data_IF_635954350683
#
_entry.id   IF_635954350683
#
_cell.length_a   1.000
_cell.length_b   1.000
_cell.length_c   1.000
_cell.angle_alpha   90.00
_cell.angle_beta   90.00
_cell.angle_gamma   90.00
#
_symmetry.space_group_name_H-M   'P 1'
#
loop_
_entity.id
_entity.type
_entity.pdbx_description
1 polymer ?
#
# COMPACT_ATOMS: atom_id res chain seq x y z
N UNK A 1 9.94 12.40 7.42
CA UNK A 1 9.05 12.76 8.13
C UNK A 1 9.62 13.21 9.81
N UNK A 2 8.86 13.76 9.61
CA UNK A 2 9.35 15.17 10.94
C UNK A 2 8.96 14.77 12.14
N UNK A 3 10.14 14.15 13.14
CA UNK A 3 9.81 13.75 14.63
C UNK A 3 10.14 14.46 15.48
N UNK A 4 9.43 15.08 16.37
CA UNK A 4 9.64 15.48 17.58
C UNK A 4 10.41 14.56 18.56
N UNK A 5 11.35 14.45 18.57
CA UNK A 5 12.51 13.49 19.76
C UNK A 5 12.80 14.28 21.15
N UNK A 6 12.04 13.85 21.91
CA UNK A 6 12.92 14.27 23.29
C UNK A 6 14.12 12.80 23.40
N UNK A 7 15.56 13.68 22.88
CA UNK A 7 16.41 12.44 23.39
C UNK A 7 16.67 11.01 23.11
N UNK A 8 18.07 9.90 23.29
CA UNK A 8 17.80 8.94 22.63
C UNK A 8 16.86 7.66 23.25
N UNK A 9 15.98 7.36 22.90
CA UNK A 9 15.36 6.20 22.95
C UNK A 9 16.52 4.77 23.12
N UNK A 10 16.64 4.47 24.50
CA UNK A 10 17.48 3.39 24.32
C UNK A 10 16.74 2.41 24.32
N UNK A 11 17.45 1.87 22.51
CA UNK A 11 16.38 0.36 21.98
C UNK A 11 16.65 -0.74 23.31
N UNK A 12 15.46 -0.70 24.04
CA UNK A 12 15.45 -2.61 24.66
C UNK A 12 15.72 -3.66 24.03
N UNK A 13 16.35 -4.06 22.97
CA UNK A 13 16.23 -5.57 22.57
C UNK A 13 14.93 -6.04 23.39
N UNK A 14 13.80 -5.80 22.79
CA UNK A 14 12.40 -6.71 22.95
C UNK A 14 13.36 -8.34 22.26
N UNK A 15 13.07 -9.13 22.98
CA UNK A 15 13.75 -10.76 22.63
C UNK A 15 12.83 -11.12 21.37
N UNK A 16 13.39 -11.72 20.10
CA UNK A 16 13.33 -12.11 19.22
C UNK A 16 12.08 -12.81 19.17
N UNK A 17 10.75 -12.01 18.72
CA UNK A 17 9.95 -12.42 17.90
C UNK A 17 9.68 -13.76 17.61
N UNK A 18 9.31 -14.94 17.85
CA UNK A 18 9.42 -16.22 16.82
C UNK A 18 8.11 -16.15 15.90
N UNK A 19 8.32 -15.46 14.51
CA UNK A 19 7.39 -15.35 13.54
C UNK A 19 6.58 -16.40 13.45
N UNK A 20 6.92 -17.45 14.16
CA UNK A 20 6.50 -19.14 13.67
C UNK A 20 4.71 -19.04 14.84
N UNK A 21 4.79 -18.31 15.75
CA UNK A 21 3.52 -18.65 16.46
C UNK A 21 2.15 -17.80 16.09
N UNK A 22 2.41 -16.72 15.00
CA UNK A 22 1.13 -16.07 14.95
C UNK A 22 0.65 -16.61 13.57
N UNK A 23 0.81 -18.27 13.00
CA UNK A 23 0.25 -19.03 13.09
C UNK A 23 -0.97 -19.37 13.62
N UNK A 24 -0.90 -20.20 14.40
CA UNK A 24 -1.69 -20.57 15.19
C UNK A 24 -3.45 -19.60 16.02
N UNK A 25 -2.91 -18.45 15.85
CA UNK A 25 -4.44 -17.38 16.36
C UNK A 25 -5.33 -17.22 15.52
N UNK A 26 -5.27 -17.41 13.77
CA UNK A 26 -6.08 -17.00 12.93
C UNK A 26 -7.16 -17.98 12.55
N UNK A 27 -7.42 -19.19 13.30
CA UNK A 27 -7.96 -20.50 13.14
C UNK A 27 -9.53 -20.48 13.62
N UNK A 28 -9.63 -19.52 14.06
CA UNK A 28 -11.30 -19.10 14.61
C UNK A 28 -12.16 -18.41 14.10
N UNK A 29 -12.82 -18.61 13.04
CA UNK A 29 -13.80 -18.26 12.83
C UNK A 29 -14.27 -18.54 10.97
N UNK A 30 -14.46 -19.05 10.84
CA UNK A 30 -15.04 -19.56 9.03
C UNK A 30 -15.61 -20.38 9.71
N UNK A 31 -17.49 -20.71 9.36
CA UNK A 31 -18.45 -21.93 9.48
C UNK A 31 -17.65 -23.34 8.42
N UNK A 32 -16.92 -24.00 9.22
CA UNK A 32 -16.64 -25.33 8.53
C UNK A 32 -18.39 -25.64 8.21
N UNK A 33 -18.43 -26.04 6.94
CA UNK A 33 -19.61 -26.39 6.62
C UNK A 33 -19.38 -27.57 6.53
N UNK A 34 -19.08 -28.61 7.49
CA UNK A 34 -19.24 -30.09 7.27
C UNK A 34 -20.48 -30.30 6.57
N UNK A 35 -20.91 -30.63 5.42
CA UNK A 35 -21.70 -32.00 5.09
C UNK A 35 -20.98 -32.37 4.31
N UNK A 36 -21.00 -33.44 4.25
CA UNK A 36 -20.37 -34.83 2.88
C UNK A 36 -21.81 -34.92 2.59
N UNK A 37 -21.19 -34.16 1.20
CA UNK A 37 -22.18 -34.63 0.04
C UNK A 37 -21.29 -35.57 -1.01
N UNK A 38 -21.87 -36.80 -0.99
CA UNK A 38 -20.84 -37.55 -2.45
C UNK A 38 -21.91 -37.24 -3.93
N UNK A 39 -20.81 -36.21 -4.53
CA UNK A 39 -21.15 -36.40 -5.82
C UNK A 39 -21.71 -37.46 -6.47
N UNK A 40 -22.86 -37.51 -7.08
CA UNK A 40 -23.52 -38.76 -7.80
C UNK A 40 -23.42 -38.60 -9.03
N UNK A 41 -22.30 -39.51 -9.96
CA UNK A 41 -22.16 -39.66 -11.27
C UNK A 41 -23.45 -40.06 -11.53
N UNK A 42 -24.41 -38.42 -12.42
CA UNK A 42 -25.60 -39.17 -12.84
C UNK A 42 -25.51 -38.27 -13.95
N UNK A 43 -26.20 -39.29 -15.23
CA UNK A 43 -25.67 -38.82 -16.61
C UNK A 43 -27.49 -38.64 -16.85
N UNK A 44 -27.29 -37.19 -16.69
CA UNK A 44 -28.71 -36.71 -17.96
C UNK A 44 -29.50 -35.21 -17.29
N UNK A 45 -28.96 -33.60 -17.98
CA UNK A 45 -29.70 -32.28 -18.14
C UNK A 45 -29.37 -31.45 -17.24
N UNK A 46 -28.53 -30.43 -17.99
CA UNK A 46 -28.47 -29.01 -18.17
C UNK A 46 -28.74 -28.54 -16.58
N UNK A 47 -27.71 -28.34 -16.10
CA UNK A 47 -27.58 -27.01 -15.21
C UNK A 47 -25.76 -26.76 -15.30
N UNK A 48 -25.29 -25.98 -15.84
CA UNK A 48 -24.00 -25.39 -16.09
C UNK A 48 -23.21 -25.09 -14.96
N UNK A 49 -23.13 -26.16 -13.97
CA UNK A 49 -21.89 -26.00 -12.97
C UNK A 49 -20.79 -25.99 -13.16
N UNK A 50 -20.21 -24.89 -13.01
CA UNK A 50 -18.70 -24.62 -12.82
C UNK A 50 -18.53 -25.05 -11.63
N UNK A 51 -17.18 -25.10 -11.60
CA UNK A 51 -16.65 -25.56 -10.05
C UNK A 51 -16.89 -24.76 -9.26
N UNK A 52 -16.68 -23.60 -9.20
CA UNK A 52 -16.87 -22.29 -8.30
C UNK A 52 -18.29 -21.93 -8.65
N UNK A 53 -18.76 -21.13 -7.61
CA UNK A 53 -19.58 -19.95 -7.25
C UNK A 53 -19.08 -18.40 -7.94
N UNK A 54 -19.79 -17.95 -8.39
CA UNK A 54 -19.42 -16.41 -8.88
C UNK A 54 -19.75 -15.78 -7.83
N UNK A 55 -18.79 -14.51 -7.82
CA UNK A 55 -18.96 -13.31 -6.92
C UNK A 55 -20.08 -12.35 -7.62
N UNK A 56 -20.24 -11.51 -6.97
CA UNK A 56 -21.83 -11.14 -7.10
C UNK A 56 -20.93 -9.72 -8.50
N UNK A 57 -21.88 -9.93 -9.81
CA UNK A 57 -20.78 -8.65 -10.97
C UNK A 57 -19.68 -9.98 -11.75
N UNK A 58 -19.74 -10.56 -11.21
CA UNK A 58 -18.09 -11.52 -11.60
C UNK A 58 -19.35 -12.48 -13.13
N UNK A 59 -18.65 -12.45 -14.31
CA UNK A 59 -18.96 -12.84 -15.51
C UNK A 59 -17.69 -13.65 -15.76
N UNK A 60 -18.04 -14.79 -16.73
CA UNK A 60 -17.17 -15.83 -17.26
C UNK A 60 -16.71 -15.28 -18.77
N UNK A 61 -15.66 -15.19 -18.40
CA UNK A 61 -14.56 -14.61 -20.14
C UNK A 61 -14.50 -15.90 -20.78
N UNK A 62 -14.13 -16.92 -20.63
CA UNK A 62 -13.46 -17.63 -21.52
C UNK A 62 -13.22 -19.75 -20.30
N UNK A 63 -13.78 -20.41 -20.94
CA UNK A 63 -13.62 -21.80 -20.15
C UNK A 63 -13.15 -23.44 -21.52
N UNK A 64 -12.45 -24.03 -20.88
CA UNK A 64 -11.97 -25.42 -21.58
C UNK A 64 -11.28 -26.46 -21.16
N UNK A 65 -11.49 -27.29 -21.39
CA UNK A 65 -10.30 -28.61 -21.12
C UNK A 65 -9.18 -28.33 -22.20
N UNK A 66 -8.53 -27.18 -22.49
CA UNK A 66 -7.61 -27.04 -23.00
C UNK A 66 -6.17 -27.55 -22.02
N UNK A 67 -6.43 -28.01 -21.06
CA UNK A 67 -4.98 -28.58 -19.91
C UNK A 67 -5.11 -29.87 -20.24
N UNK A 68 -3.59 -30.39 -20.28
CA UNK A 68 -3.44 -31.61 -20.80
C UNK A 68 -3.99 -32.47 -19.74
N UNK A 69 -3.87 -32.32 -18.10
CA UNK A 69 -4.71 -32.35 -16.71
C UNK A 69 -5.73 -31.80 -16.20
N UNK A 70 -6.63 -31.35 -17.00
CA UNK A 70 -7.10 -30.40 -16.29
C UNK A 70 -8.35 -28.91 -17.22
N UNK A 71 -8.83 -28.39 -16.38
CA UNK A 71 -10.00 -27.31 -17.20
C UNK A 71 -9.34 -26.38 -16.48
N UNK A 72 -9.30 -24.91 -17.64
CA UNK A 72 -9.14 -23.66 -17.13
C UNK A 72 -10.24 -23.15 -17.55
N UNK A 73 -10.73 -21.74 -16.42
CA UNK A 73 -11.49 -20.85 -16.60
C UNK A 73 -10.89 -19.78 -16.45
N UNK A 74 -11.25 -18.83 -16.93
CA UNK A 74 -11.19 -17.43 -17.04
C UNK A 74 -12.51 -15.97 -17.19
N UNK A 75 -12.20 -15.85 -15.96
CA UNK A 75 -13.61 -15.04 -15.09
C UNK A 75 -12.64 -13.12 -15.19
N UNK A 76 -14.27 -11.86 -15.70
CA UNK A 76 -13.66 -10.84 -15.23
C UNK A 76 -12.87 -10.50 -13.76
N UNK A 77 -12.73 -11.81 -12.63
CA UNK A 77 -11.75 -11.42 -11.44
C UNK A 77 -10.65 -12.50 -11.10
N UNK A 78 -11.06 -13.70 -12.05
CA UNK A 78 -10.02 -14.73 -11.45
C UNK A 78 -9.59 -15.68 -12.89
N UNK A 79 -8.13 -16.43 -12.60
CA UNK A 79 -8.23 -17.27 -13.44
C UNK A 79 -8.32 -18.69 -12.37
N UNK A 80 -9.57 -19.91 -12.84
CA UNK A 80 -9.19 -20.73 -12.21
C UNK A 80 -9.07 -21.79 -12.76
N UNK A 81 -8.01 -22.79 -12.10
CA UNK A 81 -7.88 -24.17 -13.19
C UNK A 81 -8.06 -25.41 -12.02
N UNK A 82 -8.57 -26.29 -12.63
CA UNK A 82 -8.84 -27.78 -11.95
C UNK A 82 -8.50 -28.55 -12.27
N UNK A 83 -7.48 -29.35 -11.86
CA UNK A 83 -6.54 -30.78 -11.65
C UNK A 83 -7.48 -32.28 -12.18
N UNK A 84 -7.47 -33.04 -12.79
CA UNK A 84 -7.81 -33.86 -12.41
C UNK A 84 -6.77 -35.34 -12.24
N UNK A 85 -5.63 -34.99 -11.73
CA UNK A 85 -4.20 -35.45 -10.94
C UNK A 85 -4.50 -36.50 -9.69
N UNK A 86 -5.24 -37.90 -10.27
CA UNK A 86 -4.89 -39.24 -9.36
C UNK A 86 -5.27 -38.93 -8.11
N UNK A 87 -5.74 -38.06 -7.82
CA UNK A 87 -6.34 -38.00 -5.85
C UNK A 87 -7.73 -38.25 -6.25
N UNK A 88 -8.57 -38.76 -5.18
CA UNK A 88 -9.71 -38.88 -5.37
C UNK A 88 -10.33 -37.53 -4.40
N UNK A 89 -9.64 -36.53 -4.56
CA UNK A 89 -10.43 -35.07 -4.69
C UNK A 89 -9.02 -34.27 -5.28
N UNK A 90 -10.21 -33.79 -6.70
CA UNK A 90 -9.22 -33.08 -7.47
C UNK A 90 -8.43 -32.04 -6.62
N UNK A 91 -7.51 -31.32 -7.14
CA UNK A 91 -7.52 -29.82 -7.43
C UNK A 91 -7.30 -29.23 -7.86
N UNK A 92 -7.20 -27.45 -6.98
CA UNK A 92 -7.50 -26.64 -7.95
C UNK A 92 -6.78 -25.10 -7.40
N UNK A 93 -6.73 -24.56 -8.66
CA UNK A 93 -5.93 -22.96 -8.42
C UNK A 93 -7.02 -21.96 -8.78
N UNK A 94 -7.36 -21.24 -7.91
CA UNK A 94 -8.09 -20.06 -8.04
C UNK A 94 -7.77 -18.59 -7.32
N UNK A 95 -7.04 -17.76 -8.82
CA UNK A 95 -5.92 -16.67 -8.70
C UNK A 95 -6.47 -15.66 -9.44
N UNK A 96 -6.94 -14.21 -8.46
CA UNK A 96 -7.34 -12.81 -9.19
C UNK A 96 -6.20 -12.63 -10.44
N UNK A 97 -7.23 -12.54 -11.26
CA UNK A 97 -6.06 -11.99 -12.61
C UNK A 97 -4.87 -10.92 -12.52
N UNK A 98 -5.24 -9.96 -11.68
CA UNK A 98 -4.84 -8.85 -11.66
C UNK A 98 -3.51 -8.92 -10.47
N UNK A 99 -2.87 -9.93 -9.86
CA UNK A 99 -2.36 -10.33 -9.08
C UNK A 99 -1.10 -11.46 -10.33
N UNK A 100 -2.07 -11.76 -11.44
CA UNK A 100 -0.92 -11.72 -12.34
C UNK A 100 0.34 -10.62 -13.41
N UNK A 101 1.63 -10.83 -12.90
CA UNK A 101 2.26 -9.88 -13.86
C UNK A 101 3.27 -9.99 -15.07
N UNK A 102 3.53 -11.56 -14.68
CA UNK A 102 4.16 -11.76 -16.84
C UNK A 102 3.30 -12.93 -17.10
N UNK A 103 3.06 -13.16 -17.86
CA UNK A 103 3.18 -14.81 -18.90
C UNK A 103 3.83 -14.69 -19.81
N UNK A 104 4.35 -16.10 -20.09
CA UNK A 104 5.64 -16.89 -21.37
C UNK A 104 5.19 -17.96 -21.60
N UNK A 105 5.54 -17.78 -22.65
CA UNK A 105 5.36 -19.34 -23.50
C UNK A 105 6.82 -20.44 -22.95
N UNK A 106 6.94 -21.30 -22.88
CA UNK A 106 8.08 -22.20 -22.99
C UNK A 106 7.79 -23.30 -23.41
N UNK A 107 8.82 -24.03 -24.40
CA UNK A 107 8.96 -25.28 -25.07
C UNK A 107 7.79 -25.22 -25.60
N UNK A 108 6.93 -24.42 -26.12
CA UNK A 108 5.90 -24.17 -27.05
C UNK A 108 4.42 -24.22 -26.34
N UNK A 109 4.36 -25.39 -25.32
CA UNK A 109 3.18 -25.94 -24.97
C UNK A 109 2.99 -25.36 -23.22
N UNK A 110 3.74 -25.70 -22.83
CA UNK A 110 3.92 -24.66 -21.31
C UNK A 110 3.32 -22.94 -21.28
N UNK A 111 2.73 -22.96 -20.40
CA UNK A 111 2.17 -21.56 -20.18
C UNK A 111 2.88 -21.33 -18.48
N UNK A 112 3.95 -20.25 -18.51
CA UNK A 112 4.47 -19.73 -16.99
C UNK A 112 4.00 -18.49 -17.00
N UNK A 113 3.23 -18.61 -16.12
CA UNK A 113 2.66 -17.12 -15.11
C UNK A 113 3.47 -16.97 -13.44
N UNK A 114 4.12 -15.86 -13.94
CA UNK A 114 4.52 -15.56 -12.50
C UNK A 114 3.43 -14.20 -11.82
N UNK A 115 3.26 -14.37 -10.50
CA UNK A 115 2.85 -13.31 -10.39
C UNK A 115 2.80 -12.69 -8.94
N UNK A 116 2.26 -11.03 -8.65
CA UNK A 116 2.66 -10.16 -7.84
C UNK A 116 3.32 -10.61 -6.45
N UNK A 117 2.34 -11.62 -6.14
CA UNK A 117 2.68 -12.25 -4.40
C UNK A 117 3.65 -13.37 -4.24
N UNK A 118 4.75 -13.21 -5.20
CA UNK A 118 6.03 -14.36 -5.68
C UNK A 118 5.64 -15.62 -5.75
N UNK A 119 4.43 -15.89 -6.06
CA UNK A 119 3.86 -17.32 -6.79
C UNK A 119 3.90 -17.06 -8.02
N UNK A 120 4.08 -18.91 -8.28
CA UNK A 120 4.32 -18.65 -10.06
C UNK A 120 3.91 -20.00 -10.73
N UNK A 121 3.02 -20.00 -11.67
CA UNK A 121 2.25 -21.42 -12.20
C UNK A 121 2.61 -22.09 -12.92
N UNK A 122 2.96 -23.10 -13.23
CA UNK A 122 3.36 -24.01 -14.79
C UNK A 122 2.33 -24.24 -15.52
N UNK A 123 1.30 -24.70 -16.59
CA UNK A 123 0.37 -24.70 -16.98
C UNK A 123 0.48 -26.03 -18.29
N UNK A 124 0.34 -26.96 -19.04
CA UNK A 124 0.50 -27.79 -19.73
C UNK A 124 -0.26 -28.15 -20.46
N UNK A 125 -0.45 -27.18 -21.80
CA UNK A 125 -1.66 -27.60 -22.29
C UNK A 125 -1.63 -28.57 -23.86
N UNK A 126 -2.94 -28.91 -24.01
CA UNK A 126 -2.93 -30.36 -24.96
C UNK A 126 -2.43 -29.72 -26.59
N UNK A 127 -2.11 -28.46 -26.86
CA UNK A 127 -1.76 -28.03 -28.58
C UNK A 127 -0.78 -26.98 -28.12
N UNK A 128 0.33 -26.41 -28.61
CA UNK A 128 1.00 -25.37 -29.12
C UNK A 128 0.08 -24.10 -28.95
N UNK A 129 -1.30 -24.66 -30.07
CA UNK A 129 -2.31 -23.27 -30.24
C UNK A 129 -3.17 -23.31 -29.41
N UNK A 130 -3.29 -24.15 -28.77
CA UNK A 130 -4.46 -23.70 -27.48
C UNK A 130 -3.13 -23.06 -26.40
N UNK A 131 -2.07 -22.90 -26.35
CA UNK A 131 -1.13 -22.50 -25.66
C UNK A 131 -0.97 -21.27 -25.90
N UNK A 132 -0.62 -21.21 -27.35
CA UNK A 132 -1.05 -19.63 -27.64
C UNK A 132 -2.21 -18.37 -27.58
N UNK A 133 -3.14 -19.37 -27.73
CA UNK A 133 -4.28 -18.69 -27.72
C UNK A 133 -5.02 -18.21 -26.36
N UNK A 134 -4.36 -18.87 -25.14
CA UNK A 134 -4.68 -18.58 -23.94
C UNK A 134 -3.80 -17.71 -23.39
N UNK A 135 -2.63 -17.94 -23.99
CA UNK A 135 -1.63 -16.07 -23.89
C UNK A 135 -1.85 -15.35 -24.15
N UNK A 136 -2.75 -15.02 -25.43
CA UNK A 136 -3.28 -14.46 -26.60
C UNK A 136 -4.42 -14.02 -25.34
N UNK A 137 -5.48 -14.55 -24.99
CA UNK A 137 -6.97 -14.41 -23.99
C UNK A 137 -6.62 -13.63 -22.63
N UNK A 138 -5.33 -14.30 -21.98
CA UNK A 138 -4.84 -13.55 -20.76
C UNK A 138 -4.56 -12.31 -21.04
N UNK A 139 -3.44 -12.19 -21.56
CA UNK A 139 -3.21 -10.96 -22.15
C UNK A 139 -3.95 -9.49 -22.59
N UNK A 140 -4.71 -9.83 -23.13
CA UNK A 140 -5.79 -9.08 -23.83
C UNK A 140 -7.28 -9.13 -22.30
N UNK A 141 -7.13 -9.64 -21.14
CA UNK A 141 -7.67 -9.51 -19.82
C UNK A 141 -6.55 -8.89 -19.08
N UNK A 142 -5.33 -8.65 -19.46
CA UNK A 142 -4.09 -8.32 -18.26
C UNK A 142 -3.70 -6.68 -18.65
N UNK A 143 -4.65 -6.28 -20.11
CA UNK A 143 -4.66 -4.85 -20.48
C UNK A 143 -4.69 -3.75 -19.67
N UNK A 144 -3.89 -3.07 -20.02
CA UNK A 144 -3.91 -1.36 -18.97
C UNK A 144 -5.23 -1.38 -18.82
N UNK A 145 -6.32 -0.80 -17.28
CA UNK A 145 -7.50 -0.71 -17.45
C UNK A 145 -7.88 1.21 -18.21
N UNK A 146 -8.55 1.77 -18.66
CA UNK A 146 -8.22 2.76 -19.21
C UNK A 146 -9.64 3.51 -18.45
N UNK A 147 -10.65 2.85 -18.08
CA UNK A 147 -11.87 3.55 -17.08
C UNK A 147 -11.84 2.89 -15.80
N UNK A 148 -12.15 3.71 -14.86
CA UNK A 148 -12.34 2.90 -13.45
C UNK A 148 -13.49 1.87 -13.80
N UNK A 149 -14.85 1.92 -13.91
CA UNK A 149 -15.66 1.24 -14.15
C UNK A 149 -15.14 -0.07 -15.07
N UNK A 150 -14.02 -0.48 -15.48
CA UNK A 150 -13.75 -1.76 -16.20
C UNK A 150 -13.05 -2.62 -14.87
N UNK A 151 -12.71 -1.82 -13.12
CA UNK A 151 -12.37 -2.41 -12.47
C UNK A 151 -13.48 -3.60 -11.97
N UNK A 152 -12.86 -4.87 -12.00
CA UNK A 152 -13.60 -5.57 -11.05
C UNK A 152 -14.22 -5.26 -9.30
N UNK A 153 -13.10 -4.27 -8.88
CA UNK A 153 -14.34 -3.77 -7.07
C UNK A 153 -15.25 -2.76 -7.33
N UNK A 154 -15.18 -2.13 -8.86
CA UNK A 154 -16.84 -1.26 -8.92
C UNK A 154 -17.74 -2.32 -9.12
N UNK A 155 -17.28 -3.26 -10.29
CA UNK A 155 -18.64 -4.17 -10.36
C UNK A 155 -19.02 -4.70 -9.22
N UNK A 156 -18.19 -5.27 -8.15
CA UNK A 156 -18.80 -6.14 -7.40
C UNK A 156 -19.22 -5.01 -6.49
N UNK A 157 -18.85 -3.94 -6.17
CA UNK A 157 -19.41 -3.07 -5.06
C UNK A 157 -21.24 -2.61 -5.62
N UNK A 158 -21.45 -2.21 -7.10
CA UNK A 158 -22.66 -1.93 -7.65
C UNK A 158 -23.52 -3.44 -7.37
N UNK A 159 -23.08 -4.34 -7.47
CA UNK A 159 -23.85 -5.42 -7.92
C UNK A 159 -23.74 -6.83 -6.43
N UNK A 160 -23.33 -5.98 -5.39
CA UNK A 160 -23.73 -6.59 -4.28
C UNK A 160 -24.66 -5.94 -3.37
N UNK A 161 -25.80 -6.50 -2.83
CA UNK A 161 -26.91 -6.18 -2.37
C UNK A 161 -26.84 -4.92 -0.99
N UNK A 162 -27.45 -3.94 -1.52
CA UNK A 162 -27.23 -2.94 -0.41
C UNK A 162 -27.87 -3.23 1.02
N UNK A 163 -27.19 -4.51 1.82
CA UNK A 163 -27.44 -4.86 3.21
C UNK A 163 -26.92 -4.25 4.34
N UNK A 164 -25.88 -3.21 3.81
CA UNK A 164 -25.20 -2.52 5.14
C UNK A 164 -25.00 -1.38 4.73
N UNK A 165 -25.77 -0.92 6.08
CA UNK A 165 -25.70 0.71 6.53
C UNK A 165 -24.17 0.86 6.47
N UNK A 166 -23.72 1.07 5.61
CA UNK A 166 -21.91 1.13 5.84
C UNK A 166 -22.28 3.00 6.17
N UNK A 167 -22.51 3.30 7.17
CA UNK A 167 -22.42 4.72 7.84
C UNK A 167 -21.08 4.87 7.40
N UNK A 168 -21.42 6.16 6.57
CA UNK A 168 -19.95 7.11 5.69
C UNK A 168 -19.70 7.99 7.13
N UNK A 169 -18.72 7.13 7.66
CA UNK A 169 -18.12 7.55 9.21
C UNK A 169 -17.03 8.95 8.67
N UNK A 170 -16.51 9.36 9.12
CA UNK A 170 -16.04 10.64 8.97
C UNK A 170 -14.74 10.20 9.69
N UNK A 171 -14.03 8.90 9.69
CA UNK A 171 -13.40 7.97 10.00
C UNK A 171 -11.65 8.88 10.20
N UNK A 172 -11.69 10.03 9.05
CA UNK A 172 -10.47 10.57 9.45
C UNK A 172 -10.28 11.62 10.58
N UNK A 173 -11.44 12.28 10.50
CA UNK A 173 -11.74 13.33 11.64
C UNK A 173 -11.82 12.76 13.11
N UNK A 174 -12.71 11.27 12.94
CA UNK A 174 -12.72 11.14 14.44
C UNK A 174 -11.23 10.60 14.64
N UNK A 175 -10.35 10.23 13.91
CA UNK A 175 -9.32 9.58 13.81
C UNK A 175 -8.37 10.85 14.68
N UNK A 176 -8.56 12.09 14.32
CA UNK A 176 -8.24 12.92 14.44
C UNK A 176 -8.26 13.82 15.95
N UNK A 177 -9.47 13.22 16.28
CA UNK A 177 -10.11 13.48 17.07
C UNK A 177 -9.58 12.61 18.58
N UNK A 178 -9.59 11.47 18.45
CA UNK A 178 -8.84 10.64 18.52
C UNK A 178 -7.20 11.06 19.63
N UNK A 179 -6.79 11.09 18.46
CA UNK A 179 -5.62 11.93 18.50
C UNK A 179 -5.12 13.31 19.64
N UNK A 180 -6.27 14.00 19.75
CA UNK A 180 -6.38 15.44 20.40
C UNK A 180 -5.81 16.08 19.32
N UNK A 181 -5.90 15.77 18.56
CA UNK A 181 -5.21 17.49 17.34
C UNK A 181 -6.51 17.98 16.40
N UNK A 182 -8.10 18.03 17.06
CA UNK A 182 -8.53 19.17 16.93
C UNK A 182 -8.80 20.13 17.49
N UNK A 183 -7.55 20.10 18.78
CA UNK A 183 -7.64 21.29 19.50
C UNK A 183 -6.86 22.22 19.94
N UNK A 184 -6.35 23.49 20.40
CA UNK A 184 -5.23 23.98 20.49
C UNK A 184 -3.89 22.58 21.27
N UNK A 185 -2.97 22.94 20.81
CA UNK A 185 -1.98 24.28 19.93
C UNK A 185 -2.27 23.59 18.43
N UNK A 186 -3.24 22.66 18.28
CA UNK A 186 -3.53 22.02 16.84
C UNK A 186 -4.64 22.58 16.52
N UNK A 187 -4.93 22.36 14.65
CA UNK A 187 -6.36 22.71 14.32
C UNK A 187 -6.27 21.95 13.14
N UNK A 188 -7.32 21.69 12.57
CA UNK A 188 -7.95 20.60 11.51
C UNK A 188 -8.34 22.01 10.48
N UNK A 189 -7.44 21.63 9.15
CA UNK A 189 -7.49 22.44 8.54
C UNK A 189 -8.46 21.99 7.18
N UNK A 190 -9.04 22.57 6.54
CA UNK A 190 -10.19 22.17 4.99
C UNK A 190 -9.80 23.20 3.85
N UNK A 191 -8.14 23.40 4.16
CA UNK A 191 -8.33 24.20 2.89
C UNK A 191 -7.76 23.08 1.48
N UNK A 192 -7.43 22.00 2.02
CA UNK A 192 -7.52 20.85 0.79
C UNK A 192 -9.10 20.35 0.55
N UNK A 193 -10.34 20.45 1.14
CA UNK A 193 -11.58 20.14 0.93
C UNK A 193 -11.74 19.17 -0.79
N UNK A 194 -11.20 19.93 -1.42
CA UNK A 194 -11.57 19.53 -2.86
C UNK A 194 -10.64 19.42 -3.83
N UNK A 195 -8.67 18.77 -2.94
CA UNK A 195 -7.81 18.56 -3.77
C UNK A 195 -7.14 19.48 -4.40
N UNK A 196 -7.47 20.88 -4.72
CA UNK A 196 -6.93 21.63 -5.30
C UNK A 196 -5.44 22.01 -5.18
N UNK A 197 -5.07 22.29 -3.42
CA UNK A 197 -4.32 22.84 -3.02
C UNK A 197 -3.12 21.13 -3.15
N UNK A 198 -3.10 20.03 -2.98
CA UNK A 198 -2.63 18.91 -2.90
C UNK A 198 -3.39 17.67 -3.57
N UNK A 199 -3.38 17.37 -4.54
CA UNK A 199 -4.17 16.10 -5.05
C UNK A 199 -3.70 14.94 -4.23
N UNK A 200 -2.95 14.92 -3.45
CA UNK A 200 -2.37 13.77 -2.92
C UNK A 200 -2.59 14.00 -1.50
N UNK A 201 -2.85 14.74 -1.34
CA UNK A 201 -3.33 14.63 0.24
C UNK A 201 -4.71 14.54 0.64
N UNK A 202 -5.26 14.30 1.56
CA UNK A 202 -6.51 14.12 2.09
C UNK A 202 -7.17 15.44 2.16
N UNK A 203 -8.58 15.25 2.19
CA UNK A 203 -9.24 16.67 2.46
C UNK A 203 -9.51 17.29 3.59
N UNK A 204 -9.21 16.86 4.12
CA UNK A 204 -8.64 17.65 5.78
C UNK A 204 -7.49 17.26 6.08
N UNK A 205 -6.05 18.25 6.31
CA UNK A 205 -5.46 18.01 7.27
C UNK A 205 -5.31 18.67 8.78
N UNK A 206 -3.96 18.22 9.42
CA UNK A 206 -3.63 18.96 10.79
C UNK A 206 -2.44 19.85 10.47
N UNK A 207 -2.65 20.93 10.78
CA UNK A 207 -1.63 22.08 11.33
C UNK A 207 -1.28 22.56 12.32
N UNK A 208 -0.72 23.37 13.09
CA UNK A 208 -0.48 24.34 14.27
C UNK A 208 -1.47 25.29 14.35
N UNK A 209 -2.26 25.58 15.14
CA UNK A 209 -3.24 26.45 15.56
C UNK A 209 -2.54 28.18 15.29
N UNK A 210 -1.74 28.12 15.17
CA UNK A 210 -0.89 29.46 15.29
C UNK A 210 -0.58 29.66 13.24
N UNK A 211 -0.62 28.77 12.72
CA UNK A 211 -0.29 28.66 11.46
C UNK A 211 -1.80 29.06 10.39
N UNK A 212 -2.04 29.96 9.58
CA UNK A 212 -3.41 30.23 8.86
C UNK A 212 -3.41 29.42 6.91
N UNK A 213 -4.55 29.35 6.98
CA UNK A 213 -4.40 28.95 5.73
C UNK A 213 -3.88 29.39 4.39
N UNK A 214 -3.72 30.65 4.59
CA UNK A 214 -2.83 31.58 3.22
C UNK A 214 -1.27 31.22 3.74
N UNK A 215 -1.00 31.24 4.87
CA UNK A 215 0.44 30.34 5.33
C UNK A 215 0.65 29.33 4.75
N UNK A 216 -0.69 28.07 5.38
CA UNK A 216 0.08 26.68 4.82
C UNK A 216 -0.23 26.60 2.94
N UNK A 217 -0.73 27.83 2.18
CA UNK A 217 -0.82 27.82 0.66
C UNK A 217 0.51 28.06 0.61
N UNK A 218 1.17 29.39 0.81
CA UNK A 218 2.67 29.43 1.01
C UNK A 218 3.59 28.53 0.79
N UNK A 219 3.53 27.75 2.15
CA UNK A 219 4.02 26.55 2.61
C UNK A 219 4.45 25.73 1.53
N UNK A 220 2.95 25.22 1.07
CA UNK A 220 2.47 24.12 0.17
C UNK A 220 3.52 24.69 -1.15
N UNK A 221 3.34 25.89 -1.70
CA UNK A 221 4.23 26.20 -2.93
C UNK A 221 5.60 25.95 -2.80
N UNK A 222 6.49 26.06 -1.83
CA UNK A 222 8.14 25.33 -1.16
C UNK A 222 8.29 24.08 -1.62
N UNK A 223 7.37 23.31 -1.47
CA UNK A 223 7.38 21.95 -0.93
C UNK A 223 7.02 20.75 -2.35
N UNK A 224 7.82 19.98 -2.19
CA UNK A 224 7.52 18.85 -3.69
C UNK A 224 5.85 18.49 -3.90
N UNK A 225 4.93 18.35 -4.85
CA UNK A 225 3.67 18.16 -4.97
C UNK A 225 2.90 18.90 -4.19
N UNK A 226 3.17 19.81 -3.33
CA UNK A 226 2.69 20.97 -2.93
C UNK A 226 2.28 20.33 -1.56
N UNK A 227 2.72 19.13 -0.66
CA UNK A 227 2.84 17.98 0.26
C UNK A 227 3.31 18.65 1.68
N UNK A 228 2.73 19.69 1.95
CA UNK A 228 2.94 20.53 3.01
C UNK A 228 3.61 20.04 4.47
N UNK A 229 3.81 20.41 5.20
CA UNK A 229 3.84 19.53 6.64
C UNK A 229 2.86 19.38 7.31
N UNK A 230 2.07 18.26 7.69
CA UNK A 230 0.77 17.70 8.03
C UNK A 230 1.26 16.75 9.15
N UNK A 231 0.20 16.87 10.43
CA UNK A 231 0.57 16.07 11.57
C UNK A 231 -0.22 14.72 10.88
N UNK A 232 0.51 13.63 11.36
CA UNK A 232 -0.36 12.03 11.69
C UNK A 232 -0.72 11.89 12.63
N UNK A 233 0.04 11.63 13.27
CA UNK A 233 0.30 10.98 14.84
C UNK A 233 0.34 11.84 15.84
N UNK A 234 0.02 11.63 16.91
CA UNK A 234 0.45 12.34 18.37
C UNK A 234 0.48 11.71 19.52
N UNK A 235 1.98 11.36 20.31
CA UNK A 235 1.14 10.70 21.47
C UNK A 235 0.84 11.53 22.92
N UNK A 236 0.75 10.74 23.64
CA UNK A 236 0.17 11.06 24.78
C UNK A 236 1.02 12.04 25.63
N UNK A 237 2.01 11.93 25.75
CA UNK A 237 3.63 13.32 26.32
C UNK A 237 3.48 14.25 24.82
N UNK A 238 3.02 14.69 23.92
CA UNK A 238 2.86 15.89 23.11
C UNK A 238 3.80 15.58 22.21
N UNK A 239 5.03 14.87 22.06
CA UNK A 239 5.17 14.30 21.00
C UNK A 239 4.25 14.28 19.71
N UNK A 240 4.97 14.96 18.36
CA UNK A 240 4.26 14.44 17.21
C UNK A 240 4.70 14.04 16.17
N UNK A 241 4.73 13.16 15.18
CA UNK A 241 4.92 13.06 14.20
C UNK A 241 4.09 13.76 12.68
N UNK A 242 4.97 14.40 11.91
CA UNK A 242 4.39 15.30 10.87
C UNK A 242 5.30 14.53 9.85
N UNK A 243 4.30 14.57 8.65
CA UNK A 243 5.08 13.82 7.35
C UNK A 243 5.06 14.99 5.77
N UNK A 244 5.55 15.04 5.17
CA UNK A 244 5.54 16.28 4.63
C UNK A 244 6.58 15.60 3.08
N UNK A 245 6.91 16.51 1.86
CA UNK A 245 7.60 16.37 0.69
C UNK A 245 8.80 16.68 1.19
N UNK A 246 9.89 16.59 0.43
CA UNK A 246 10.94 17.41 0.38
C UNK A 246 11.08 18.84 0.12
N UNK A 247 11.62 19.91 0.40
CA UNK A 247 11.61 21.04 -0.06
C UNK A 247 12.45 21.33 -1.32
N UNK A 248 11.42 22.18 -2.19
CA UNK A 248 12.06 23.13 -3.48
C UNK A 248 13.24 24.05 -3.45
N UNK A 249 14.47 23.58 -2.70
CA UNK A 249 15.31 24.39 -2.22
C UNK A 249 16.29 24.53 -3.81
N UNK A 250 16.50 23.17 -4.11
CA UNK A 250 17.23 23.77 -5.53
C UNK A 250 18.48 23.97 -5.58
N UNK A 251 19.40 24.17 -6.33
CA UNK A 251 20.71 24.08 -6.85
C UNK A 251 21.14 25.72 -6.64
N UNK A 252 20.10 26.70 -6.22
CA UNK A 252 20.77 27.80 -5.62
C UNK A 252 20.14 28.24 -4.19
N UNK A 253 19.78 27.50 -3.12
CA UNK A 253 19.21 26.98 -2.02
C UNK A 253 18.58 28.40 -1.86
N UNK A 254 17.03 28.13 -2.52
CA UNK A 254 16.18 28.95 -2.41
C UNK A 254 15.31 28.27 -1.00
N UNK A 255 14.83 29.00 -0.16
CA UNK A 255 14.46 29.21 1.29
C UNK A 255 12.90 29.78 1.16
N UNK A 256 11.94 29.70 2.17
CA UNK A 256 10.69 30.24 2.18
C UNK A 256 10.28 30.49 3.65
N UNK A 257 10.06 31.55 4.25
CA UNK A 257 10.13 32.04 5.54
C UNK A 257 8.71 31.30 6.11
N UNK A 258 8.24 30.99 5.40
CA UNK A 258 6.54 30.43 5.53
C UNK A 258 6.67 29.10 6.03
N UNK A 259 7.85 28.37 5.38
CA UNK A 259 8.17 27.14 5.98
C UNK A 259 8.96 27.07 6.84
N UNK A 260 9.90 28.02 6.92
CA UNK A 260 10.55 27.96 8.17
C UNK A 260 9.75 28.43 9.43
N UNK A 261 8.82 29.17 8.79
CA UNK A 261 7.66 29.79 10.07
C UNK A 261 7.11 28.19 10.33
N UNK A 262 6.21 27.30 9.35
CA UNK A 262 5.53 25.70 9.61
C UNK A 262 6.59 25.48 10.54
N UNK A 263 7.43 24.56 10.26
CA UNK A 263 8.70 24.22 11.02
C UNK A 263 8.47 24.43 12.52
N UNK A 264 9.03 26.38 12.66
CA UNK A 264 9.33 26.84 14.39
C UNK A 264 7.89 26.38 14.61
N UNK A 265 6.31 26.63 14.20
CA UNK A 265 5.20 26.52 14.86
C UNK A 265 4.87 25.42 15.21
N UNK A 266 5.55 23.87 14.52
CA UNK A 266 4.80 22.63 14.65
C UNK A 266 5.94 22.37 16.36
N UNK A 267 7.32 22.52 16.50
CA UNK A 267 8.16 22.74 17.18
C UNK A 267 7.57 23.09 18.64
N UNK A 268 6.80 24.41 18.42
CA UNK A 268 6.46 25.96 19.38
C UNK A 268 5.38 24.85 20.35
N UNK A 269 4.26 24.11 19.26
CA UNK A 269 3.40 23.53 19.79
C UNK A 269 3.21 22.50 20.32
N UNK A 270 4.66 21.57 20.28
CA UNK A 270 4.76 20.14 20.88
C UNK A 270 5.21 20.87 22.53
N UNK A 271 5.87 21.99 22.36
CA UNK A 271 6.42 22.33 23.85
C UNK A 271 5.57 23.43 24.51
N UNK A 272 4.32 23.88 24.14
CA UNK A 272 3.09 24.31 24.80
C UNK A 272 2.55 23.26 25.30
N UNK A 273 2.63 22.02 24.56
CA UNK A 273 1.50 20.45 25.43
C UNK A 273 2.31 19.81 26.45
N UNK A 274 3.91 19.90 26.52
CA UNK A 274 4.59 19.16 27.56
C UNK A 274 4.60 19.70 28.55
N UNK A 275 4.71 21.45 28.69
CA UNK A 275 4.11 22.15 30.14
C UNK A 275 3.61 21.50 30.84
N UNK A 276 2.25 21.74 30.12
CA UNK A 276 1.23 21.11 31.01
C UNK A 276 0.80 19.41 32.04
N UNK A 277 2.00 19.04 31.76
CA UNK A 277 2.32 17.78 32.31
C UNK A 277 3.49 17.55 33.02
N UNK A 278 4.00 17.85 34.35
CA UNK A 278 4.37 18.07 35.42
C UNK A 278 6.04 17.21 35.67
N UNK A 279 6.30 16.64 34.31
CA UNK A 279 7.53 16.11 34.20
C UNK A 279 8.13 17.16 33.84
N UNK A 280 9.43 17.71 34.52
CA UNK A 280 10.66 18.05 34.39
C UNK A 280 11.56 17.47 33.75
N UNK A 281 11.38 16.85 32.84
CA UNK A 281 12.72 15.80 31.86
C UNK A 281 12.73 16.23 30.85
N UNK A 282 13.99 16.57 30.70
CA UNK A 282 15.09 16.77 29.45
C UNK A 282 14.66 17.11 28.22
N UNK A 283 14.03 18.46 28.19
CA UNK A 283 13.74 18.91 26.49
C UNK A 283 14.91 18.79 25.42
N UNK A 284 14.89 17.90 24.86
CA UNK A 284 15.54 18.47 23.43
C UNK A 284 14.82 19.37 23.07
N UNK A 285 15.18 20.67 22.87
CA UNK A 285 14.84 21.59 22.15
C UNK A 285 14.68 21.77 20.94
N UNK A 286 14.94 20.63 20.09
CA UNK A 286 15.32 20.34 18.68
C UNK A 286 14.14 19.37 17.97
N UNK A 287 13.93 20.10 16.61
CA UNK A 287 12.93 18.95 15.71
C UNK A 287 13.81 18.34 14.97
N UNK A 288 13.41 16.84 15.06
CA UNK A 288 14.28 16.02 14.26
C UNK A 288 13.84 15.64 13.06
N UNK A 289 14.64 16.02 12.14
CA UNK A 289 13.92 15.99 10.55
C UNK A 289 14.51 14.53 9.65
N UNK A 290 13.28 13.38 9.73
CA UNK A 290 14.33 12.56 8.97
C UNK A 290 14.02 12.39 7.98
N UNK A 291 15.20 12.95 6.81
CA UNK A 291 14.75 12.18 5.05
C UNK A 291 15.48 11.00 5.16
N UNK A 292 14.39 10.15 4.70
CA UNK A 292 14.30 8.53 4.57
C UNK A 292 15.47 8.00 3.61
N UNK A 293 15.94 9.73 2.51
CA UNK A 293 16.76 9.11 1.84
C UNK A 293 18.02 8.90 2.42
N UNK A 294 19.28 8.04 1.10
CA UNK A 294 20.61 8.38 1.68
C UNK A 294 20.81 9.92 1.27
N UNK A 295 22.25 10.44 1.88
CA UNK A 295 22.62 11.92 1.85
C UNK A 295 22.63 12.13 0.48
N UNK A 296 23.50 11.42 -0.23
CA UNK A 296 24.14 11.29 -1.89
C UNK A 296 22.54 11.61 -2.59
N UNK A 297 21.56 10.56 -2.25
CA UNK A 297 20.06 10.46 -3.13
C UNK A 297 19.74 11.89 -3.00
N UNK A 298 19.32 12.73 -1.71
CA UNK A 298 19.07 14.12 -1.39
C UNK A 298 20.15 15.29 -1.97
N UNK A 299 21.29 14.77 -1.89
CA UNK A 299 22.12 15.89 -2.84
C UNK A 299 21.49 16.04 -4.06
N UNK A 300 21.49 14.68 -5.12
CA UNK A 300 21.18 14.24 -6.22
C UNK A 300 20.01 14.86 -6.46
N UNK A 301 18.75 15.20 -5.84
CA UNK A 301 17.31 15.51 -5.79
C UNK A 301 17.60 17.05 -5.73
N UNK A 302 18.49 17.61 -5.39
CA UNK A 302 18.52 18.96 -4.60
C UNK A 302 19.28 19.66 -6.17
N UNK A 303 19.81 18.80 -6.65
CA UNK A 303 20.46 19.17 -8.12
C UNK A 303 19.00 19.08 -9.12
N UNK A 304 18.37 18.88 -9.01
CA UNK A 304 17.16 18.56 -9.72
C UNK A 304 16.05 19.07 -9.03
N UNK A 305 16.49 20.22 -8.61
CA UNK A 305 14.67 21.26 -7.74
C UNK A 305 14.47 21.14 -6.41
N UNK A 306 15.03 19.75 -6.31
CA UNK A 306 14.14 19.66 -4.47
C UNK A 306 15.63 19.77 -3.58
N UNK A 307 15.69 18.90 -2.86
CA UNK A 307 16.73 18.97 -1.60
C UNK A 307 15.86 18.30 -0.43
N UNK A 308 16.62 19.23 0.53
CA UNK A 308 16.81 18.30 2.06
C UNK A 308 16.73 20.74 2.99
N UNK A 309 16.26 19.98 4.11
CA UNK A 309 16.40 20.91 5.07
C UNK A 309 17.59 22.12 5.41
N UNK A 310 17.81 22.99 5.36
CA UNK A 310 19.75 23.32 4.99
C UNK A 310 19.59 23.90 6.40
N UNK A 311 20.88 23.28 7.70
CA UNK A 311 20.97 23.36 9.03
C UNK A 311 20.81 25.22 9.36
N UNK A 312 21.58 25.90 8.18
CA UNK A 312 21.87 27.75 9.35
C UNK A 312 19.85 28.06 8.91
N UNK A 313 19.26 27.98 8.32
CA UNK A 313 18.06 28.36 7.83
C UNK A 313 16.38 27.64 9.18
N UNK A 314 17.30 26.30 9.41
CA UNK A 314 16.90 25.70 10.25
C UNK A 314 17.42 25.21 11.64
N UNK A 315 17.32 26.18 12.40
CA UNK A 315 18.39 26.03 13.44
C UNK A 315 18.38 25.24 14.58
N UNK A 316 17.25 25.03 14.92
CA UNK A 316 16.30 24.29 15.87
C UNK A 316 16.37 22.93 15.32
N UNK A 317 16.95 22.68 14.15
CA UNK A 317 15.97 21.64 13.55
C UNK A 317 17.67 20.76 13.39
N UNK A 318 17.64 19.10 13.69
CA UNK A 318 18.12 17.98 13.12
C UNK A 318 18.39 17.53 12.27
N UNK A 319 18.94 17.38 11.33
CA UNK A 319 18.87 16.64 10.14
C UNK A 319 19.38 15.29 9.88
N UNK A 320 18.96 14.41 10.13
CA UNK A 320 19.17 12.97 9.77
C UNK A 320 19.16 12.31 8.50
N UNK A 321 19.81 11.57 7.85
CA UNK A 321 19.47 10.53 6.59
C UNK A 321 19.44 9.07 7.23
N UNK A 322 18.10 8.29 6.72
CA UNK A 322 18.10 7.14 7.13
C UNK A 322 18.80 6.32 6.35
N UNK A 323 18.88 6.45 4.88
CA UNK A 323 19.42 5.19 4.11
C UNK A 323 18.83 4.43 3.11
N UNK A 324 17.68 5.31 3.24
CA UNK A 324 16.35 3.83 2.73
C UNK A 324 16.81 3.84 1.16
N UNK A 325 16.86 2.47 0.60
CA UNK A 325 16.67 2.58 -0.81
C UNK A 325 15.53 2.82 -1.84
N UNK A 326 15.55 3.39 -2.58
CA UNK A 326 14.85 3.67 -3.50
C UNK A 326 13.72 2.51 -4.03
N UNK A 327 13.11 2.61 -4.37
CA UNK A 327 12.10 2.34 -5.40
C UNK A 327 12.34 1.06 -6.38
N UNK A 328 13.31 1.40 -7.25
CA UNK A 328 13.98 0.83 -7.83
C UNK A 328 15.14 -0.50 -7.40
N UNK A 329 15.71 0.05 -6.12
CA UNK A 329 16.62 -1.03 -5.70
C UNK A 329 15.65 -1.83 -4.68
N UNK A 330 14.36 -1.56 -4.00
CA UNK A 330 13.56 -2.09 -3.23
C UNK A 330 12.65 -3.28 -4.93
N UNK A 331 12.73 -2.91 -5.76
CA UNK A 331 12.01 -3.47 -6.84
C UNK A 331 12.86 -4.77 -7.05
N UNK A 332 14.14 -4.44 -7.40
CA UNK A 332 15.55 -5.21 -7.71
C UNK A 332 15.75 -6.60 -6.57
N UNK A 333 15.14 -5.90 -5.30
CA UNK A 333 15.36 -6.95 -3.93
C UNK A 333 14.49 -7.78 -4.10
N UNK A 334 12.79 -7.52 -4.26
CA UNK A 334 11.91 -8.32 -4.45
C UNK A 334 12.13 -9.59 -5.84
N UNK A 335 12.25 -9.03 -6.89
CA UNK A 335 13.07 -9.90 -7.72
C UNK A 335 14.07 -10.81 -7.76
N UNK A 336 15.07 -10.60 -7.23
CA UNK A 336 16.00 -11.40 -6.43
C UNK A 336 15.39 -12.20 -5.90
N UNK A 337 14.85 -12.02 -4.63
CA UNK A 337 13.88 -12.95 -3.79
C UNK A 337 13.19 -13.83 -4.46
N UNK A 338 12.50 -13.45 -5.72
CA UNK A 338 11.47 -14.18 -6.49
C UNK A 338 12.28 -15.44 -7.58
N UNK A 339 13.45 -15.06 -7.69
CA UNK A 339 14.64 -16.14 -8.23
C UNK A 339 14.73 -16.89 -7.59
N UNK A 340 15.28 -16.44 -6.23
CA UNK A 340 15.66 -17.54 -5.21
C UNK A 340 15.17 -18.66 -4.48
N UNK A 341 13.48 -18.10 -4.35
CA UNK A 341 12.52 -18.93 -3.96
C UNK A 341 12.30 -20.02 -5.11
N UNK A 342 12.16 -19.25 -6.26
CA UNK A 342 11.64 -20.55 -7.52
C UNK A 342 13.34 -21.96 -7.72
N UNK A 343 14.29 -21.48 -7.76
CA UNK A 343 15.44 -22.04 -7.71
C UNK A 343 15.08 -23.32 -6.43
N UNK A 344 14.89 -23.00 -5.13
CA UNK A 344 15.35 -23.63 -3.98
C UNK A 344 13.65 -24.54 -3.93
N UNK A 345 12.81 -24.14 -4.60
CA UNK A 345 11.63 -24.98 -5.28
C UNK A 345 12.25 -26.00 -5.93
N UNK A 346 13.23 -25.95 -6.82
CA UNK A 346 13.38 -26.86 -7.79
C UNK A 346 14.70 -27.75 -7.21
N UNK A 347 14.91 -27.57 -6.17
CA UNK A 347 16.23 -28.76 -5.83
C UNK A 347 17.57 -28.13 -5.86
N UNK A 348 17.41 -26.81 -6.40
CA UNK A 348 19.26 -26.04 -6.73
C UNK A 348 19.59 -25.44 -5.84
#
# INVERSE_FOLDING_TARGET
MVVGVPSPVTIVEEEDINVCELSNSITDSVPILSNTTELPIDQTNNINEYPFEFLSGEELIEHGMDLTDGYIYLTTYRLFIFSNQSSSHGSFINYPIRLIETIEIKDNIYLYIQCKDIRSFRLMFTTTDKCCYWLKKLNESLTTLICLDDLFAIKYALNKSQDDNDIKCDCIRQEFIRLQLNCYPWRITEINHDYKLSPSYPNICVVPASITDEEVHEVAKFRSYKRFPTIVWRHTNGAVIARTSQPEVGWLFWRSKEDEKMIQAIMNACKITIQDSTTQEINSNRLLILDARSYTAALANRAKGGGFEHPPYYSDCDVQFMNLPNIHVIRKSAHMLRVAVANAAQGE
#
